data_IF_214530740417
#
_entry.id   IF_214530740417
#
_cell.length_a   1.000
_cell.length_b   1.000
_cell.length_c   1.000
_cell.angle_alpha   90.00
_cell.angle_beta   90.00
_cell.angle_gamma   90.00
#
_symmetry.space_group_name_H-M   'P 1'
#
loop_
_entity.id
_entity.type
_entity.pdbx_description
1 polymer ?
#
# COMPACT_ATOMS: atom_id res chain seq x y z
N UNK A 1 -26.09 -5.66 -20.63
CA UNK A 1 -24.91 -6.82 -20.88
C UNK A 1 -23.66 -6.47 -19.37
N UNK A 2 -23.76 -7.41 -19.23
CA UNK A 2 -22.21 -6.86 -18.03
C UNK A 2 -21.41 -7.46 -17.89
N UNK A 3 -20.10 -6.58 -18.36
CA UNK A 3 -19.01 -6.71 -18.93
C UNK A 3 -17.92 -7.04 -17.72
N UNK A 4 -17.96 -8.62 -18.11
CA UNK A 4 -16.66 -9.00 -16.86
C UNK A 4 -15.00 -8.58 -17.09
N UNK A 5 -14.72 -7.60 -16.44
CA UNK A 5 -13.50 -7.35 -16.04
C UNK A 5 -12.82 -8.62 -15.66
N UNK A 6 -12.36 -9.35 -16.65
CA UNK A 6 -11.19 -10.66 -16.56
C UNK A 6 -10.14 -10.01 -16.02
N UNK A 7 -9.53 -9.39 -14.76
CA UNK A 7 -8.50 -8.72 -14.08
C UNK A 7 -7.52 -10.30 -13.53
N UNK A 8 -7.22 -10.79 -14.06
CA UNK A 8 -6.74 -12.08 -13.47
C UNK A 8 -6.22 -12.19 -11.87
N UNK A 9 -6.49 -12.88 -10.89
CA UNK A 9 -6.44 -12.41 -9.24
C UNK A 9 -5.01 -12.69 -9.15
N UNK A 10 -4.05 -11.68 -9.76
CA UNK A 10 -2.99 -12.36 -9.75
C UNK A 10 -2.36 -10.12 -9.02
N UNK A 11 -3.09 -9.60 -9.63
CA UNK A 11 -2.84 -8.41 -9.55
C UNK A 11 -3.26 -7.61 -7.87
N UNK A 12 -4.09 -7.74 -7.46
CA UNK A 12 -5.13 -7.81 -6.19
C UNK A 12 -3.99 -7.47 -5.01
N UNK A 13 -3.56 -9.02 -5.18
CA UNK A 13 -2.45 -9.05 -3.72
C UNK A 13 -1.45 -8.37 -3.89
N UNK A 14 -0.93 -7.92 -4.90
CA UNK A 14 0.56 -6.89 -5.24
C UNK A 14 0.24 -5.51 -4.73
N UNK A 15 -1.57 -4.84 -5.13
CA UNK A 15 -1.12 -4.05 -4.93
C UNK A 15 -2.10 -2.76 -3.21
N UNK A 16 -2.18 -4.34 -2.62
CA UNK A 16 -2.75 -4.09 -1.24
C UNK A 16 -2.01 -3.99 -0.82
N UNK A 17 -0.80 -4.68 -0.69
CA UNK A 17 0.71 -4.96 0.09
C UNK A 17 1.29 -3.77 -0.19
N UNK A 18 1.11 -2.92 -1.05
CA UNK A 18 2.00 -1.90 -1.53
C UNK A 18 1.71 -0.62 -0.88
N UNK A 19 0.52 -0.53 0.10
CA UNK A 19 -0.43 0.67 0.59
C UNK A 19 0.87 0.91 1.67
N UNK A 20 0.88 -0.48 2.47
CA UNK A 20 1.65 -0.12 4.25
C UNK A 20 2.79 0.36 4.17
N UNK A 21 3.72 0.34 3.18
CA UNK A 21 5.35 0.56 2.82
C UNK A 21 5.38 2.24 3.05
N UNK A 22 4.58 2.99 2.47
CA UNK A 22 5.04 4.23 2.06
C UNK A 22 4.65 5.53 3.36
N UNK A 23 4.01 4.76 4.49
CA UNK A 23 3.79 5.80 5.28
C UNK A 23 5.13 5.49 6.28
N UNK A 24 5.76 4.64 6.65
CA UNK A 24 7.18 4.35 7.11
C UNK A 24 8.55 4.97 7.33
N UNK A 25 8.61 5.48 5.46
CA UNK A 25 9.22 5.50 5.35
C UNK A 25 10.33 7.24 5.44
N UNK A 26 9.77 8.22 6.45
CA UNK A 26 10.28 9.60 6.85
C UNK A 26 10.61 9.99 7.62
N UNK A 27 11.74 9.02 8.82
CA UNK A 27 12.14 9.37 9.62
C UNK A 27 13.77 9.08 9.77
N UNK A 28 14.58 9.87 9.96
CA UNK A 28 16.07 9.62 10.19
C UNK A 28 16.67 8.96 9.55
N UNK A 29 18.14 10.14 8.65
CA UNK A 29 18.89 9.25 8.21
C UNK A 29 20.44 8.97 9.42
N UNK A 30 21.75 7.97 9.19
CA UNK A 30 22.37 7.57 9.61
C UNK A 30 23.27 7.33 8.59
N UNK A 31 24.46 7.50 8.71
CA UNK A 31 25.40 7.14 7.76
C UNK A 31 26.01 6.08 8.56
N UNK A 32 26.56 4.44 7.26
CA UNK A 32 27.56 4.17 7.99
C UNK A 32 27.96 2.83 6.70
N UNK A 33 28.98 3.34 6.39
CA UNK A 33 29.61 2.66 5.07
C UNK A 33 29.93 1.54 5.45
N UNK A 34 30.01 0.51 4.55
CA UNK A 34 29.88 -0.92 4.71
C UNK A 34 30.35 -1.47 3.26
N UNK A 35 31.18 -1.31 2.97
CA UNK A 35 31.61 -2.01 1.18
C UNK A 35 31.94 -3.52 1.51
N UNK A 36 30.96 -4.80 0.79
CA UNK A 36 31.33 -5.81 0.50
C UNK A 36 31.65 -5.89 -1.06
N UNK A 37 31.93 -6.75 -1.61
CA UNK A 37 32.10 -7.14 -3.03
C UNK A 37 31.00 -7.77 -3.69
N UNK A 38 31.27 -7.81 -5.28
CA UNK A 38 30.23 -7.82 -5.90
C UNK A 38 30.19 -9.56 -6.45
N UNK A 39 29.31 -10.01 -7.30
CA UNK A 39 29.50 -11.07 -8.64
C UNK A 39 29.34 -10.83 -9.44
N UNK A 40 30.24 -10.52 -10.17
CA UNK A 40 30.08 -10.46 -11.97
C UNK A 40 28.93 -12.02 -12.37
N UNK A 41 28.16 -10.93 -12.65
CA UNK A 41 27.28 -11.92 -14.05
C UNK A 41 27.11 -11.46 -15.40
N UNK A 42 28.02 -12.44 -16.53
CA UNK A 42 28.25 -11.95 -17.56
C UNK A 42 27.23 -11.30 -18.41
N UNK A 43 27.10 -10.96 -19.55
CA UNK A 43 25.83 -10.09 -20.67
C UNK A 43 25.08 -11.13 -21.09
N UNK A 44 23.89 -10.03 -21.34
CA UNK A 44 23.20 -10.33 -22.65
C UNK A 44 23.09 -8.70 -23.23
N UNK A 45 23.78 -9.37 -24.58
CA UNK A 45 23.14 -8.10 -25.25
C UNK A 45 22.18 -8.14 -26.24
N UNK A 46 21.75 -7.06 -26.26
CA UNK A 46 20.12 -6.88 -26.68
C UNK A 46 20.67 -6.62 -28.18
N UNK A 47 19.32 -7.06 -28.80
CA UNK A 47 19.66 -6.95 -30.20
C UNK A 47 19.84 -5.35 -30.97
N UNK A 48 20.59 -4.83 -31.76
CA UNK A 48 20.95 -3.11 -32.11
C UNK A 48 19.47 -2.95 -32.60
N UNK A 49 19.18 -1.67 -32.04
CA UNK A 49 17.84 -1.07 -32.82
C UNK A 49 17.18 -0.46 -31.44
N UNK A 50 17.44 -0.66 -30.47
CA UNK A 50 16.62 0.15 -29.05
C UNK A 50 17.55 1.46 -28.80
N UNK A 51 16.58 2.88 -28.62
CA UNK A 51 16.62 3.73 -28.31
C UNK A 51 17.75 3.94 -27.04
N UNK A 52 18.53 4.45 -26.22
CA UNK A 52 19.04 4.37 -25.34
C UNK A 52 18.38 4.76 -23.97
N UNK A 53 17.78 3.92 -23.22
CA UNK A 53 17.27 4.57 -22.08
C UNK A 53 18.23 5.72 -21.16
N UNK A 54 18.21 6.72 -21.07
CA UNK A 54 19.05 7.59 -19.99
C UNK A 54 18.99 6.88 -18.62
N UNK A 55 20.00 6.49 -18.39
CA UNK A 55 20.37 5.47 -16.95
C UNK A 55 20.41 6.46 -16.00
N UNK A 56 19.95 7.76 -16.02
CA UNK A 56 19.85 8.87 -15.00
C UNK A 56 18.48 8.83 -14.44
N UNK A 57 17.69 8.18 -14.76
CA UNK A 57 15.83 7.73 -14.63
C UNK A 57 15.83 6.89 -13.41
N UNK A 58 16.64 5.64 -13.79
CA UNK A 58 16.83 4.58 -12.76
C UNK A 58 16.87 4.62 -11.41
N UNK A 59 17.67 5.84 -11.21
CA UNK A 59 17.85 5.80 -9.80
C UNK A 59 16.77 6.25 -8.39
N UNK A 60 15.70 6.49 -9.16
CA UNK A 60 14.39 6.90 -8.06
C UNK A 60 13.51 5.85 -7.72
N UNK A 61 13.35 4.56 -8.70
CA UNK A 61 12.66 3.39 -8.10
C UNK A 61 12.92 2.71 -6.76
N UNK A 62 11.95 3.20 -5.57
CA UNK A 62 12.48 2.03 -4.46
C UNK A 62 12.71 0.63 -4.60
N UNK A 63 13.74 0.10 -4.23
CA UNK A 63 14.20 -1.41 -4.89
C UNK A 63 12.77 -2.01 -4.46
N UNK A 64 13.09 -3.27 -4.99
CA UNK A 64 11.60 -4.68 -4.58
C UNK A 64 11.61 -4.58 -3.55
N UNK A 65 10.42 -4.69 -2.83
CA UNK A 65 10.90 -5.35 -1.35
C UNK A 65 10.67 -6.56 -1.35
N UNK A 66 12.13 -7.48 -1.15
CA UNK A 66 11.92 -8.75 -0.72
C UNK A 66 11.41 -8.99 0.18
N UNK A 67 11.34 -10.62 0.35
CA UNK A 67 10.94 -11.59 1.65
C UNK A 67 11.62 -11.19 2.63
N UNK A 68 13.42 -11.31 2.45
CA UNK A 68 14.09 -11.30 3.60
C UNK A 68 14.33 -9.54 3.99
N UNK A 69 14.14 -9.00 3.33
CA UNK A 69 13.74 -7.46 3.65
C UNK A 69 12.62 -7.22 4.38
N UNK A 70 11.53 -8.07 4.02
CA UNK A 70 10.35 -8.06 5.48
C UNK A 70 11.09 -8.56 6.40
N UNK A 71 11.34 -9.55 6.55
CA UNK A 71 11.54 -10.83 7.82
C UNK A 71 12.86 -9.77 8.32
N UNK A 72 13.83 -9.13 8.25
CA UNK A 72 14.58 -8.53 8.44
C UNK A 72 14.34 -6.97 9.20
N UNK A 73 13.20 -6.43 8.65
CA UNK A 73 11.82 -4.96 9.32
C UNK A 73 11.34 -6.05 10.46
N UNK A 74 10.90 -7.25 10.18
CA UNK A 74 9.70 -7.73 11.24
C UNK A 74 10.63 -8.03 12.90
N UNK A 75 12.15 -8.69 12.32
CA UNK A 75 13.04 -8.73 13.60
C UNK A 75 13.48 -7.71 14.49
N UNK A 76 13.71 -6.75 13.35
CA UNK A 76 13.75 -5.28 13.95
C UNK A 76 12.90 -4.24 15.29
N UNK A 77 11.56 -4.81 14.30
CA UNK A 77 10.63 -3.74 15.01
C UNK A 77 9.95 -5.16 15.92
N UNK A 78 9.88 -6.04 16.48
CA UNK A 78 9.89 -6.91 17.42
C UNK A 78 10.64 -6.85 18.49
N UNK A 79 12.26 -6.72 18.61
CA UNK A 79 12.85 -6.12 19.23
C UNK A 79 12.60 -4.96 19.96
N UNK A 80 12.38 -3.78 19.18
CA UNK A 80 12.28 -2.39 19.39
C UNK A 80 10.76 -2.55 20.15
N UNK A 81 9.56 -3.31 19.90
CA UNK A 81 8.07 -3.66 20.48
C UNK A 81 8.05 -4.16 21.87
N UNK A 82 9.12 -5.06 22.10
CA UNK A 82 9.75 -5.68 23.09
C UNK A 82 10.34 -4.50 24.24
N UNK A 83 11.35 -3.67 23.69
CA UNK A 83 11.68 -2.49 24.85
C UNK A 83 10.27 -1.48 24.61
N UNK A 84 9.30 -1.68 23.91
CA UNK A 84 8.78 -0.32 23.84
C UNK A 84 7.28 -0.67 23.61
N UNK A 85 6.52 -1.69 24.56
CA UNK A 85 5.30 -2.43 24.17
C UNK A 85 4.33 -1.72 24.26
N UNK A 86 3.98 -0.63 24.42
CA UNK A 86 3.02 0.78 24.49
C UNK A 86 3.34 1.96 23.71
N UNK A 87 4.35 1.76 22.84
CA UNK A 87 4.62 2.67 21.83
C UNK A 87 4.09 2.73 20.45
N UNK A 88 2.77 2.98 20.41
CA UNK A 88 1.85 2.93 19.18
C UNK A 88 2.19 3.14 18.22
N UNK A 89 2.99 4.17 17.63
CA UNK A 89 3.97 4.42 16.60
C UNK A 89 5.18 3.06 15.98
N UNK A 90 5.59 2.38 16.86
CA UNK A 90 6.14 1.06 16.92
C UNK A 90 5.33 -0.10 16.61
N UNK A 91 4.05 -0.23 17.20
CA UNK A 91 2.90 -1.02 16.99
C UNK A 91 2.72 -1.01 15.72
N UNK A 92 2.36 0.08 14.95
CA UNK A 92 1.85 0.17 13.56
C UNK A 92 2.92 0.15 12.84
N UNK A 93 4.04 0.28 13.13
CA UNK A 93 5.17 0.44 12.31
C UNK A 93 5.21 -1.83 11.87
N UNK A 94 5.60 -2.41 13.02
CA UNK A 94 5.25 -4.29 13.33
C UNK A 94 4.21 -4.54 12.67
N UNK A 95 3.33 -3.69 12.71
CA UNK A 95 1.86 -4.24 12.29
C UNK A 95 1.70 -4.01 10.99
N UNK A 96 2.21 -3.11 11.00
CA UNK A 96 2.66 -3.16 8.58
C UNK A 96 3.55 -4.16 8.32
N UNK A 97 4.83 -4.37 8.59
CA UNK A 97 5.52 -5.49 8.81
C UNK A 97 5.56 -6.71 8.42
N UNK A 98 4.20 -6.70 9.22
CA UNK A 98 3.64 -8.32 9.72
C UNK A 98 2.85 -8.69 8.64
N UNK A 99 1.54 -7.75 8.07
CA UNK A 99 0.67 -7.15 7.11
C UNK A 99 1.44 -7.31 5.59
N UNK A 100 2.70 -6.77 4.94
CA UNK A 100 3.53 -7.00 4.42
C UNK A 100 4.15 -8.55 4.27
N UNK A 101 4.22 -8.97 5.24
CA UNK A 101 4.38 -10.99 5.28
C UNK A 101 3.63 -11.49 4.79
N UNK A 102 2.60 -10.53 4.78
CA UNK A 102 1.29 -11.58 4.83
C UNK A 102 0.80 -12.58 6.01
N UNK A 103 2.01 -12.21 7.06
CA UNK A 103 0.75 -12.69 8.56
C UNK A 103 0.02 -12.01 9.20
N UNK A 104 -0.78 -12.28 8.66
CA UNK A 104 -2.45 -11.25 8.90
C UNK A 104 -3.07 -11.40 10.25
N UNK A 105 -2.91 -12.48 10.70
CA UNK A 105 -2.92 -13.05 12.22
C UNK A 105 -1.95 -12.04 13.39
N UNK A 106 -0.81 -11.55 13.17
CA UNK A 106 0.18 -11.03 13.55
C UNK A 106 0.07 -9.63 14.10
N UNK A 107 -0.53 -9.30 12.16
CA UNK A 107 -1.05 -7.59 12.28
C UNK A 107 -1.88 -8.02 13.06
N UNK A 108 -3.01 -8.39 13.03
CA UNK A 108 -4.29 -8.46 13.96
C UNK A 108 -3.99 -8.24 15.33
N UNK A 109 -2.92 -9.33 15.89
CA UNK A 109 -2.60 -8.72 17.22
C UNK A 109 -2.00 -7.74 18.03
N UNK A 110 -1.46 -6.70 17.00
CA UNK A 110 -0.03 -5.97 16.98
C UNK A 110 -0.89 -4.61 16.67
N UNK A 111 -1.98 -4.42 16.04
CA UNK A 111 -2.82 -3.44 15.81
C UNK A 111 -3.77 -3.27 17.23
N UNK A 112 -4.70 -4.19 17.25
CA UNK A 112 -5.25 -4.39 18.77
C UNK A 112 -4.71 -3.62 19.81
N UNK A 113 -3.50 -4.69 19.86
CA UNK A 113 -2.25 -3.58 21.13
C UNK A 113 -2.49 -2.06 20.85
N UNK A 114 -1.87 -1.69 19.61
CA UNK A 114 -2.16 -0.29 19.21
C UNK A 114 -3.69 0.45 20.26
N UNK A 115 -4.23 -0.12 19.72
CA UNK A 115 -5.77 0.01 19.48
C UNK A 115 -6.21 0.11 21.35
N UNK A 116 -5.48 -0.90 22.20
CA UNK A 116 -5.67 -0.94 23.31
C UNK A 116 -5.23 0.10 23.94
N UNK A 117 -3.95 1.01 23.75
CA UNK A 117 -3.19 2.11 23.81
C UNK A 117 -3.81 3.23 23.82
N UNK A 118 -4.00 2.82 22.53
CA UNK A 118 -4.92 4.34 21.91
C UNK A 118 -6.49 4.26 21.08
N UNK A 119 -7.56 3.41 21.50
CA UNK A 119 -8.85 3.35 21.51
C UNK A 119 -9.31 4.41 19.99
N UNK A 120 -8.70 5.56 20.20
CA UNK A 120 -9.58 6.44 19.17
C UNK A 120 -8.65 6.89 18.11
N UNK A 121 -7.38 5.87 17.62
CA UNK A 121 -6.39 6.81 16.75
C UNK A 121 -6.89 5.57 15.68
N UNK A 122 -6.83 6.75 14.53
CA UNK A 122 -7.53 6.06 13.25
C UNK A 122 -7.28 5.72 12.45
N UNK A 123 -5.42 5.53 12.49
CA UNK A 123 -4.55 4.98 11.85
C UNK A 123 -4.57 3.42 12.23
N UNK A 124 -4.81 3.13 13.35
CA UNK A 124 -4.53 1.95 13.97
C UNK A 124 -5.80 1.49 13.11
N UNK A 125 -6.86 1.83 13.35
CA UNK A 125 -8.50 1.77 12.94
C UNK A 125 -8.34 1.04 11.69
N UNK A 126 -8.06 2.01 10.71
CA UNK A 126 -7.85 1.79 9.15
C UNK A 126 -7.31 0.81 9.31
N UNK A 127 -5.93 0.46 9.52
CA UNK A 127 -5.06 -0.69 9.43
C UNK A 127 -5.17 -1.82 9.54
N UNK A 128 -6.06 -2.00 10.79
CA UNK A 128 -6.62 -3.15 11.08
C UNK A 128 -8.06 -3.51 10.57
N UNK A 129 -8.76 -2.47 9.99
CA UNK A 129 -9.64 -2.71 8.83
C UNK A 129 -9.31 -3.50 7.46
N UNK A 130 -7.83 -3.10 6.91
CA UNK A 130 -7.34 -3.78 5.55
C UNK A 130 -6.63 -5.20 5.97
N UNK A 131 -6.35 -5.82 7.40
CA UNK A 131 -6.51 -6.92 8.32
C UNK A 131 -7.67 -7.79 7.69
N UNK A 132 -8.67 -7.33 8.40
CA UNK A 132 -9.95 -8.02 8.31
C UNK A 132 -10.19 -8.02 6.62
N UNK A 133 -10.22 -7.07 5.60
CA UNK A 133 -10.28 -7.07 4.04
C UNK A 133 -9.42 -8.35 3.60
N UNK A 134 -8.44 -8.05 3.96
CA UNK A 134 -7.45 -9.52 3.55
C UNK A 134 -7.63 -10.85 4.10
N UNK A 135 -8.46 -10.86 5.17
CA UNK A 135 -8.85 -11.87 6.22
C UNK A 135 -10.40 -12.52 5.58
N UNK A 136 -11.12 -11.22 4.55
CA UNK A 136 -12.36 -11.67 3.27
C UNK A 136 -13.30 -11.10 4.40
N UNK A 137 -13.27 -10.46 4.98
CA UNK A 137 -14.41 -9.42 5.92
C UNK A 137 -14.68 -8.45 5.56
N UNK A 138 -14.49 -8.13 3.95
CA UNK A 138 -14.68 -6.53 3.53
C UNK A 138 -15.52 -5.50 4.08
N UNK A 139 -16.64 -6.60 4.49
CA UNK A 139 -17.85 -5.36 5.09
C UNK A 139 -17.72 -5.01 6.44
N UNK A 140 -16.88 -5.79 6.87
CA UNK A 140 -16.52 -5.01 8.79
C UNK A 140 -15.40 -4.41 8.05
N UNK A 141 -14.50 -4.32 7.32
CA UNK A 141 -13.68 -3.13 6.84
C UNK A 141 -13.87 -2.07 7.12
N UNK A 142 -15.06 -2.29 5.87
CA UNK A 142 -15.46 -0.88 5.52
C UNK A 142 -16.36 -0.05 6.69
N UNK A 143 -17.10 -0.95 7.57
CA UNK A 143 -17.84 -0.08 8.56
C UNK A 143 -16.79 0.41 9.72
N UNK A 144 -15.75 0.11 9.74
CA UNK A 144 -14.67 0.45 10.29
C UNK A 144 -14.08 1.91 9.55
N UNK A 145 -14.00 1.33 8.16
CA UNK A 145 -13.18 2.86 7.65
C UNK A 145 -14.47 4.05 7.47
N UNK A 146 -15.74 3.80 7.48
CA UNK A 146 -16.67 4.75 7.63
C UNK A 146 -16.93 5.16 8.97
N UNK A 147 -17.05 4.54 9.75
CA UNK A 147 -16.73 5.20 11.05
C UNK A 147 -15.41 5.94 11.57
N UNK A 148 -14.54 5.55 10.85
CA UNK A 148 -13.13 6.58 10.53
C UNK A 148 -13.18 8.01 9.61
N UNK A 149 -13.88 7.79 8.68
CA UNK A 149 -14.52 8.97 7.79
C UNK A 149 -15.46 9.53 8.38
N UNK A 150 -16.55 9.40 9.31
CA UNK A 150 -17.36 9.82 10.02
C UNK A 150 -16.92 11.05 11.38
N UNK A 151 -15.68 10.55 11.34
CA UNK A 151 -15.19 11.36 12.38
C UNK A 151 -14.29 12.49 12.11
N UNK A 152 -13.22 12.09 10.97
CA UNK A 152 -12.13 12.34 10.37
C UNK A 152 -12.13 12.68 8.62
N UNK A 153 -13.39 13.15 7.86
CA UNK A 153 -13.33 13.54 7.18
C UNK A 153 -12.40 13.53 5.81
N UNK A 154 -11.61 14.48 6.01
CA UNK A 154 -9.99 14.21 5.95
C UNK A 154 -8.81 13.40 6.02
N UNK A 155 -9.64 12.16 6.34
CA UNK A 155 -8.46 11.05 6.56
C UNK A 155 -8.00 10.23 5.09
N UNK A 156 -6.93 10.69 4.57
CA UNK A 156 -6.22 10.34 3.36
C UNK A 156 -6.31 8.65 3.43
N UNK A 157 -5.68 8.14 4.49
CA UNK A 157 -5.31 6.81 4.34
C UNK A 157 -7.01 5.95 4.69
N UNK A 158 -7.95 6.58 5.15
CA UNK A 158 -9.04 6.30 5.42
C UNK A 158 -9.87 5.76 3.44
N UNK A 159 -9.85 7.61 2.87
CA UNK A 159 -10.29 6.98 1.68
C UNK A 159 -9.94 6.00 0.69
N UNK A 160 -8.25 6.14 0.58
CA UNK A 160 -7.11 4.77 -0.03
C UNK A 160 -8.09 3.73 -0.28
N UNK A 161 -8.36 3.64 1.67
CA UNK A 161 -8.28 2.61 2.21
C UNK A 161 -9.67 1.85 1.60
N UNK A 162 -10.63 1.77 1.33
CA UNK A 162 -11.98 2.34 1.12
C UNK A 162 -12.10 1.84 -0.01
N UNK A 163 -11.46 3.19 -1.22
CA UNK A 163 -10.99 2.35 -2.46
C UNK A 163 -10.92 0.86 -2.85
N UNK A 164 -10.28 0.98 -2.50
CA UNK A 164 -9.35 -0.55 -2.15
C UNK A 164 -10.47 -1.23 -1.93
N UNK A 165 -11.13 -1.39 -1.06
CA UNK A 165 -12.08 -2.47 -0.69
C UNK A 165 -13.63 -2.24 -2.32
N UNK A 166 -13.95 -1.23 -2.27
CA UNK A 166 -14.64 -1.09 -3.77
C UNK A 166 -14.03 -1.45 -4.92
N UNK A 167 -12.97 -1.22 -5.54
CA UNK A 167 -12.08 -1.69 -6.39
C UNK A 167 -12.50 -3.57 -5.98
N UNK A 168 -11.94 -3.72 -4.77
CA UNK A 168 -12.03 -5.22 -5.14
C UNK A 168 -13.19 -5.96 -5.07
N UNK A 169 -14.40 -5.49 -4.76
CA UNK A 169 -15.87 -5.55 -5.43
C UNK A 169 -16.15 -4.93 -6.31
N UNK A 170 -16.09 -4.91 -7.25
CA UNK A 170 -15.91 -4.30 -8.79
C UNK A 170 -16.48 -3.26 -8.81
N UNK A 171 -17.02 -2.50 -7.93
CA UNK A 171 -17.41 -1.28 -7.82
C UNK A 171 -16.56 -0.23 -7.96
N UNK A 172 -16.40 0.36 -9.01
CA UNK A 172 -15.13 1.02 -9.64
C UNK A 172 -15.31 2.52 -9.84
N UNK A 173 -16.81 3.17 -9.93
CA UNK A 173 -17.13 4.29 -9.77
C UNK A 173 -16.97 4.60 -8.36
N UNK A 174 -17.39 4.07 -7.46
CA UNK A 174 -17.00 4.47 -5.99
C UNK A 174 -15.51 4.09 -5.31
N UNK A 175 -14.95 3.08 -6.33
CA UNK A 175 -13.71 3.48 -6.00
C UNK A 175 -12.41 4.58 -6.65
N UNK A 176 -13.09 4.69 -7.60
CA UNK A 176 -12.35 5.98 -8.51
C UNK A 176 -12.75 7.65 -7.64
N UNK A 177 -13.96 7.89 -7.31
CA UNK A 177 -14.94 8.75 -6.36
C UNK A 177 -13.91 8.57 -5.36
N UNK A 178 -13.35 7.62 -4.58
CA UNK A 178 -12.61 7.77 -3.21
C UNK A 178 -11.22 8.21 -3.59
N UNK A 179 -10.57 7.24 -4.38
CA UNK A 179 -9.15 7.72 -5.17
C UNK A 179 -9.20 9.51 -5.25
N UNK A 180 -9.92 9.88 -5.70
CA UNK A 180 -10.51 11.41 -6.41
C UNK A 180 -9.87 12.02 -4.89
N UNK A 181 -11.14 11.62 -3.86
CA UNK A 181 -10.87 12.28 -2.86
C UNK A 181 -9.66 12.22 -1.94
N UNK A 182 -8.97 10.97 -1.76
CA UNK A 182 -7.67 11.14 -1.42
C UNK A 182 -6.78 12.02 -2.22
N UNK A 183 -6.67 11.49 -3.58
CA UNK A 183 -5.62 12.38 -4.03
C UNK A 183 -5.79 14.19 -3.94
N UNK A 184 -7.11 14.44 -3.71
CA UNK A 184 -7.28 15.72 -3.01
C UNK A 184 -6.89 16.12 -2.03
N UNK A 185 -7.04 15.75 -0.88
CA UNK A 185 -6.71 15.88 0.41
C UNK A 185 -5.16 16.44 0.49
N UNK A 186 -4.06 15.91 0.08
CA UNK A 186 -2.58 15.86 -0.45
C UNK A 186 -1.97 15.12 -1.33
N UNK A 187 -2.13 15.58 -2.84
CA UNK A 187 -1.02 15.44 -3.75
C UNK A 187 0.50 14.77 -3.64
N UNK A 188 1.10 15.47 -2.28
CA UNK A 188 2.23 15.48 -2.14
C UNK A 188 2.41 14.22 -1.40
N UNK A 189 1.73 13.58 -0.68
CA UNK A 189 2.11 12.62 -0.08
C UNK A 189 1.80 10.96 -1.25
N UNK A 190 2.75 10.37 -0.65
CA UNK A 190 3.33 9.04 -1.09
C UNK A 190 1.04 8.32 -1.76
N UNK A 191 0.61 8.35 -0.29
CA UNK A 191 -1.08 7.99 -1.14
C UNK A 191 -1.52 8.33 -2.18
N UNK A 192 -1.65 10.18 -1.93
CA UNK A 192 -2.24 10.61 -2.70
C UNK A 192 -1.56 10.72 -4.15
N UNK A 193 -0.28 10.52 -4.73
CA UNK A 193 -0.04 10.65 -5.89
C UNK A 193 -0.39 8.97 -6.17
N UNK A 194 -0.39 7.96 -5.38
CA UNK A 194 -0.43 6.66 -5.94
C UNK A 194 -2.48 6.71 -6.16
N UNK A 195 -2.60 7.63 -5.59
CA UNK A 195 -4.41 7.52 -5.46
C UNK A 195 -4.50 8.34 -7.24
N UNK A 196 -3.94 9.27 -7.25
CA UNK A 196 -3.93 9.98 -8.82
C UNK A 196 -3.79 8.85 -9.53
N UNK A 197 -2.78 8.37 -9.95
CA UNK A 197 -2.36 7.29 -10.56
C UNK A 197 -3.22 6.21 -10.70
N UNK A 198 -3.59 5.53 -9.95
CA UNK A 198 -5.29 5.33 -10.23
C UNK A 198 -6.30 5.65 -11.15
N UNK A 199 -6.45 6.88 -10.62
CA UNK A 199 -7.40 7.79 -11.51
C UNK A 199 -7.69 8.29 -13.07
N UNK A 200 -5.87 8.19 -12.88
CA UNK A 200 -5.52 8.39 -14.35
C UNK A 200 -5.73 6.86 -15.22
N UNK A 201 -4.96 6.09 -14.60
CA UNK A 201 -5.14 4.85 -15.32
C UNK A 201 -6.96 4.05 -15.49
N UNK A 202 -8.09 4.45 -14.56
CA UNK A 202 -9.61 4.60 -14.73
C UNK A 202 -9.96 4.98 -16.08
N UNK A 203 -9.22 6.40 -15.86
CA UNK A 203 -9.91 7.55 -17.23
C UNK A 203 -9.59 6.90 -18.18
N UNK A 204 -7.93 6.26 -18.57
CA UNK A 204 -7.54 5.78 -20.00
C UNK A 204 -8.45 4.62 -20.46
N UNK A 205 -9.08 4.08 -19.55
CA UNK A 205 -9.86 2.49 -19.68
C UNK A 205 -11.04 3.11 -20.56
N UNK A 206 -11.83 4.11 -20.05
CA UNK A 206 -12.79 4.50 -20.14
C UNK A 206 -13.01 5.23 -21.74
N UNK A 207 -11.77 5.89 -22.26
CA UNK A 207 -11.92 6.72 -23.44
C UNK A 207 -11.36 5.43 -24.41
N UNK A 208 -10.90 4.24 -24.43
CA UNK A 208 -9.92 3.56 -24.88
C UNK A 208 -11.06 2.16 -25.80
N UNK A 209 -12.22 2.66 -25.35
CA UNK A 209 -13.07 1.44 -25.65
C UNK A 209 -14.28 2.20 -27.28
N UNK A 210 -14.10 1.58 -27.87
CA UNK A 210 -14.24 1.40 -29.15
C UNK A 210 -16.31 2.16 -29.27
N UNK A 211 -16.03 3.11 -30.08
CA UNK A 211 -17.60 3.47 -30.42
C UNK A 211 -17.96 2.42 -30.94
N UNK A 212 -18.45 1.43 -30.69
CA UNK A 212 -19.71 0.45 -32.11
C UNK A 212 -20.64 1.00 -32.31
N UNK A 213 -20.19 1.09 -33.59
CA UNK A 213 -20.34 2.27 -35.09
C UNK A 213 -22.24 1.38 -35.29
N UNK A 214 -22.56 2.86 -35.66
CA UNK A 214 -23.85 2.45 -35.82
C UNK A 214 -24.10 1.92 -37.22
#
# INVERSE_FOLDING_TARGET
>A
MKKHYVLAGVGVAVLVAAVIVVVGANSGGGDAAGTVAEPSTAGQSLPPGHPAVDDKAAESSPAPVTDDAVQQKIAQLESASADQPHNVAVLLELGDAYYLGQRYQQAARTFRTALQTDPGNPTATVRMAMVWHADGDSARAAQAIKAVLGKTPENQEAHYSMAVIYFSADRIDEAKAEWVAAAKLDPSTAIGRRSQSFVDLLGDQQTSAPADGE
#
